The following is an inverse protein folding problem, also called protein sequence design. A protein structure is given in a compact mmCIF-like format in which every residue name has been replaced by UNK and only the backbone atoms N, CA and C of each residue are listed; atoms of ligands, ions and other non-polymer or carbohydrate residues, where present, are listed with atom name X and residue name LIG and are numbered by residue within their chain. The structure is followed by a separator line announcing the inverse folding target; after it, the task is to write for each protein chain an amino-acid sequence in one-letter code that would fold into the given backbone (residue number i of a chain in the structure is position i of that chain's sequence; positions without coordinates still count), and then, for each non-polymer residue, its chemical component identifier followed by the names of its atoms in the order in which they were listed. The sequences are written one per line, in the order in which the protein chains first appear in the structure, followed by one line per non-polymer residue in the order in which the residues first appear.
data_IF_533255079096
#
_entry.id   IF_533255079096
#
_cell.length_a   1.000
_cell.length_b   1.000
_cell.length_c   1.000
_cell.angle_alpha   90.00
_cell.angle_beta   90.00
_cell.angle_gamma   90.00
#
_symmetry.space_group_name_H-M   'P 1'
#
loop_
_entity.id
_entity.type
_entity.pdbx_description
1 polymer ?
#
# COMPACT_ATOMS: atom_id res chain seq x y z
N UNK A 1 46.85 11.66 -24.70
CA UNK A 1 46.44 9.99 -24.74
C UNK A 1 45.09 10.38 -25.52
N UNK A 2 45.57 10.93 -26.46
CA UNK A 2 44.26 11.66 -27.76
C UNK A 2 43.36 10.10 -28.66
N UNK A 3 42.03 10.36 -28.35
CA UNK A 3 41.39 9.74 -29.16
C UNK A 3 41.09 9.91 -30.45
N UNK A 4 42.25 10.32 -30.96
CA UNK A 4 42.02 10.62 -32.43
C UNK A 4 42.59 9.31 -33.71
N UNK A 5 42.92 8.66 -33.01
CA UNK A 5 43.49 7.50 -33.64
C UNK A 5 42.49 6.19 -34.30
N UNK A 6 41.31 6.41 -33.46
CA UNK A 6 40.29 5.54 -33.63
C UNK A 6 39.48 5.88 -35.10
N UNK A 7 39.35 7.41 -35.29
CA UNK A 7 38.65 8.17 -36.12
C UNK A 7 39.36 7.80 -37.84
N UNK A 8 40.42 7.97 -37.51
CA UNK A 8 40.97 7.57 -38.66
C UNK A 8 41.10 6.26 -39.22
N UNK A 9 41.01 5.45 -38.10
CA UNK A 9 41.20 4.38 -39.03
C UNK A 9 39.56 3.66 -39.22
N UNK A 10 38.65 4.14 -38.68
CA UNK A 10 37.10 4.08 -39.10
C UNK A 10 36.97 4.76 -40.82
N UNK A 11 38.19 5.70 -41.05
CA UNK A 11 37.50 6.14 -42.42
C UNK A 11 38.34 5.48 -43.62
N UNK A 12 39.45 4.90 -43.08
CA UNK A 12 40.20 4.33 -44.22
C UNK A 12 39.38 2.84 -44.47
N UNK A 13 38.79 1.90 -43.50
CA UNK A 13 37.73 1.19 -43.48
C UNK A 13 36.52 1.81 -44.96
N UNK A 14 36.23 2.93 -44.62
CA UNK A 14 34.81 3.46 -45.43
C UNK A 14 35.20 3.14 -46.94
N UNK A 15 36.30 2.70 -47.61
CA UNK A 15 36.54 3.53 -48.71
C UNK A 15 36.71 2.07 -49.89
N UNK A 16 36.46 1.18 -49.22
CA UNK A 16 36.96 -0.30 -49.84
C UNK A 16 36.42 -1.63 -49.76
N UNK A 17 34.31 -1.42 -49.77
CA UNK A 17 33.50 -2.47 -49.72
C UNK A 17 33.72 -2.75 -48.21
N UNK A 18 34.20 -2.53 -47.46
CA UNK A 18 34.30 -3.10 -45.74
C UNK A 18 33.83 -1.92 -45.21
N UNK A 19 33.13 -1.05 -45.61
CA UNK A 19 32.27 0.22 -44.90
C UNK A 19 30.80 -0.91 -44.91
N UNK A 20 30.28 -1.01 -45.81
CA UNK A 20 29.08 -1.90 -45.78
C UNK A 20 29.05 -2.82 -44.59
N UNK A 21 29.89 -3.94 -44.71
CA UNK A 21 30.31 -4.55 -44.00
C UNK A 21 30.13 -4.69 -42.51
N UNK A 22 30.75 -3.32 -42.04
CA UNK A 22 31.16 -2.63 -41.07
C UNK A 22 29.38 -2.16 -40.77
N UNK A 23 28.78 -1.73 -41.51
CA UNK A 23 27.78 -1.43 -40.97
C UNK A 23 26.53 -2.32 -40.41
N UNK A 24 26.46 -3.39 -41.95
CA UNK A 24 26.07 -4.66 -41.47
C UNK A 24 26.18 -5.38 -40.07
N UNK A 25 27.20 -5.24 -39.44
CA UNK A 25 27.93 -5.63 -38.44
C UNK A 25 27.31 -4.86 -36.91
N UNK A 26 27.47 -3.74 -37.35
CA UNK A 26 26.80 -2.70 -36.46
C UNK A 26 25.24 -2.85 -36.37
N UNK A 27 24.46 -3.09 -37.15
CA UNK A 27 23.25 -3.48 -37.30
C UNK A 27 22.67 -4.77 -36.97
N UNK A 28 23.30 -5.99 -36.89
CA UNK A 28 23.35 -6.87 -36.34
C UNK A 28 23.60 -7.08 -34.89
N UNK A 29 24.72 -6.07 -34.27
CA UNK A 29 24.96 -5.90 -33.07
C UNK A 29 23.77 -5.66 -32.38
N UNK A 30 23.49 -4.04 -33.33
CA UNK A 30 21.78 -3.38 -32.45
C UNK A 30 20.23 -4.10 -32.35
N UNK A 31 20.50 -4.78 -33.27
CA UNK A 31 19.46 -6.18 -33.19
C UNK A 31 19.70 -6.83 -31.77
N UNK A 32 20.56 -7.81 -31.62
CA UNK A 32 20.87 -8.47 -30.98
C UNK A 32 20.91 -7.55 -29.49
N UNK A 33 21.03 -6.66 -29.45
CA UNK A 33 21.03 -5.79 -27.95
C UNK A 33 19.99 -5.39 -27.80
N UNK A 34 19.02 -5.26 -28.71
CA UNK A 34 17.73 -5.15 -28.57
C UNK A 34 16.78 -6.62 -28.08
N UNK A 35 17.58 -7.55 -28.31
CA UNK A 35 17.10 -8.64 -28.31
C UNK A 35 17.27 -9.46 -26.73
N UNK A 36 18.61 -8.68 -26.58
CA UNK A 36 19.47 -8.99 -25.01
C UNK A 36 18.26 -8.64 -24.02
N UNK A 37 18.12 -7.10 -24.38
CA UNK A 37 17.19 -6.67 -23.41
C UNK A 37 15.79 -7.17 -23.13
N UNK A 38 15.44 -8.10 -24.28
CA UNK A 38 14.17 -8.99 -23.85
C UNK A 38 14.45 -9.89 -23.16
N UNK A 39 15.57 -10.53 -23.12
CA UNK A 39 16.39 -11.55 -22.22
C UNK A 39 16.19 -11.08 -20.60
N UNK A 40 16.81 -9.61 -20.55
CA UNK A 40 17.36 -9.27 -19.28
C UNK A 40 16.30 -8.48 -18.48
N UNK A 41 14.58 -8.58 -19.32
CA UNK A 41 13.69 -7.89 -18.30
C UNK A 41 12.95 -9.23 -17.08
N UNK A 42 13.63 -9.57 -16.72
CA UNK A 42 12.77 -10.21 -15.45
C UNK A 42 13.45 -9.48 -13.97
N UNK A 43 13.54 -8.41 -14.25
CA UNK A 43 13.23 -7.55 -13.10
C UNK A 43 11.87 -6.51 -13.69
N UNK A 44 11.01 -6.82 -12.62
CA UNK A 44 9.75 -4.80 -12.90
C UNK A 44 10.56 -4.09 -12.19
N UNK A 45 10.83 -3.68 -13.23
CA UNK A 45 11.08 -1.83 -12.90
C UNK A 45 9.82 -1.12 -12.98
N UNK A 46 9.27 -1.24 -11.66
CA UNK A 46 8.21 -1.04 -11.09
C UNK A 46 8.55 0.75 -10.53
N UNK A 47 8.53 1.41 -11.45
CA UNK A 47 8.07 2.74 -11.24
C UNK A 47 6.87 2.85 -11.28
N UNK A 48 6.26 2.69 -10.51
CA UNK A 48 4.90 2.53 -9.80
C UNK A 48 4.58 2.37 -8.30
N UNK A 49 4.91 3.78 -7.63
CA UNK A 49 4.57 3.81 -5.72
C UNK A 49 3.19 2.90 -5.44
N UNK A 50 2.70 1.10 -5.85
CA UNK A 50 1.82 0.81 -5.70
C UNK A 50 2.21 -0.76 -5.05
N UNK A 51 3.63 -1.43 -4.93
CA UNK A 51 3.97 -2.33 -4.76
C UNK A 51 4.59 -2.47 -3.05
N UNK A 52 4.86 -1.23 -2.73
CA UNK A 52 5.24 -1.21 -1.11
C UNK A 52 4.46 -1.24 0.12
N UNK A 53 2.90 -0.73 -0.59
CA UNK A 53 2.06 -0.98 0.34
C UNK A 53 1.48 -2.28 0.51
N UNK A 54 1.41 -2.71 -0.04
CA UNK A 54 0.66 -4.41 -0.52
C UNK A 54 1.74 -5.56 0.70
N UNK A 55 3.62 -5.14 0.50
CA UNK A 55 3.60 -6.13 1.11
C UNK A 55 4.39 -5.37 2.97
N UNK A 56 3.62 -4.19 3.12
CA UNK A 56 3.65 -3.78 4.33
C UNK A 56 2.65 -3.81 4.80
N UNK A 57 1.15 -4.28 4.58
CA UNK A 57 0.25 -5.04 4.89
C UNK A 57 0.04 -6.35 5.12
N UNK A 58 1.16 -6.95 3.88
CA UNK A 58 0.94 -8.59 4.06
C UNK A 58 2.18 -8.75 5.83
N UNK A 59 2.95 -8.65 5.52
CA UNK A 59 3.96 -8.02 6.98
C UNK A 59 2.74 -7.89 8.11
N UNK A 60 2.24 -6.99 7.92
CA UNK A 60 1.41 -6.38 9.36
C UNK A 60 0.67 -7.63 9.62
N UNK A 61 -0.30 -8.11 9.01
CA UNK A 61 -0.78 -9.92 8.88
C UNK A 61 -0.40 -10.59 9.44
N UNK A 62 1.18 -10.81 8.89
CA UNK A 62 1.75 -11.93 9.61
C UNK A 62 2.30 -12.08 10.69
N UNK A 63 2.50 -10.68 11.44
CA UNK A 63 2.85 -10.44 12.61
C UNK A 63 1.68 -10.42 13.51
N UNK A 64 0.42 -10.24 13.26
CA UNK A 64 -0.63 -10.22 14.24
C UNK A 64 -1.02 -11.77 14.12
N UNK A 65 -0.77 -12.57 13.14
CA UNK A 65 -0.81 -13.90 12.99
C UNK A 65 -0.15 -15.02 13.93
N UNK A 66 1.18 -14.02 14.21
CA UNK A 66 1.85 -14.82 15.18
C UNK A 66 1.64 -14.38 16.55
N UNK A 67 1.20 -12.88 16.70
CA UNK A 67 0.87 -12.66 18.29
C UNK A 67 -0.20 -13.45 18.47
N UNK A 68 -1.49 -13.30 17.79
CA UNK A 68 -2.43 -14.41 18.28
C UNK A 68 -2.14 -15.83 18.53
N UNK A 69 -1.15 -16.52 17.43
CA UNK A 69 -1.21 -17.87 17.39
C UNK A 69 0.02 -18.14 18.86
N UNK A 70 0.05 -17.09 19.47
CA UNK A 70 0.93 -17.66 21.08
C UNK A 70 0.48 -17.00 21.88
N UNK A 71 -0.46 -16.04 21.45
CA UNK A 71 -1.57 -16.15 22.94
C UNK A 71 -2.40 -17.74 22.78
N UNK A 72 -3.20 -18.07 21.51
CA UNK A 72 -3.92 -19.26 21.75
C UNK A 72 -3.01 -20.41 22.20
N UNK A 73 -1.69 -20.88 21.97
CA UNK A 73 -0.96 -21.47 21.96
C UNK A 73 -1.31 -21.54 23.83
N UNK A 74 -0.86 -20.48 24.30
CA UNK A 74 -0.71 -20.00 26.06
C UNK A 74 -1.73 -21.00 26.02
N UNK A 75 -2.85 -20.23 25.85
CA UNK A 75 -4.32 -20.91 26.40
C UNK A 75 -4.74 -22.71 26.29
N UNK A 76 -4.23 -22.87 24.92
CA UNK A 76 -4.75 -24.92 24.85
C UNK A 76 -3.25 -25.43 25.35
N UNK A 77 -2.58 -25.10 25.54
CA UNK A 77 -1.56 -25.60 25.39
C UNK A 77 -0.69 -26.14 24.35
N UNK A 78 -0.62 -26.03 23.55
CA UNK A 78 -0.80 -26.68 22.40
C UNK A 78 0.14 -26.24 21.42
N UNK A 79 1.43 -26.65 20.67
CA UNK A 79 2.03 -26.06 19.45
C UNK A 79 1.07 -26.06 18.04
N UNK A 80 -0.17 -26.91 17.52
CA UNK A 80 -0.42 -26.80 17.13
C UNK A 80 -1.68 -25.93 16.78
N UNK A 81 -1.59 -25.02 16.45
CA UNK A 81 -1.97 -23.68 16.05
C UNK A 81 -2.45 -22.48 14.51
N UNK A 82 -2.49 -22.16 13.98
CA UNK A 82 -3.30 -22.37 12.64
C UNK A 82 -3.92 -20.84 12.45
N UNK A 83 -3.62 -19.61 12.83
CA UNK A 83 -4.49 -18.41 12.45
C UNK A 83 -4.41 -17.90 11.00
N UNK A 84 -5.17 -17.11 10.41
CA UNK A 84 -5.70 -16.64 9.50
C UNK A 84 -6.13 -15.14 10.05
N UNK A 85 -5.76 -13.88 9.40
CA UNK A 85 -6.23 -12.92 9.59
C UNK A 85 -6.47 -11.82 8.33
N UNK A 86 -7.81 -11.59 8.38
CA UNK A 86 -7.98 -10.81 7.49
C UNK A 86 -8.61 -9.24 7.52
N UNK A 87 -7.92 -8.31 6.23
CA UNK A 87 -8.33 -7.10 7.04
C UNK A 87 -9.10 -6.42 5.58
N UNK A 88 -10.36 -5.58 6.21
CA UNK A 88 -11.17 -4.93 6.09
C UNK A 88 -10.75 -3.56 4.72
N UNK A 89 -9.62 -2.75 5.41
CA UNK A 89 -9.09 -1.80 4.20
C UNK A 89 -7.57 -2.31 4.31
N UNK A 90 -6.75 -1.13 3.45
CA UNK A 90 -5.58 -1.15 3.51
C UNK A 90 -4.90 0.66 4.40
N UNK A 91 -4.05 0.29 4.58
CA UNK A 91 -3.52 1.73 5.49
C UNK A 91 -4.22 3.09 4.83
N UNK A 92 -4.95 4.05 5.39
CA UNK A 92 -5.16 5.31 5.05
C UNK A 92 -4.40 6.38 5.81
N UNK A 93 -4.21 7.27 4.86
CA UNK A 93 -3.26 8.45 4.93
C UNK A 93 -4.31 9.73 4.89
N UNK A 94 -4.12 10.29 6.46
CA UNK A 94 -4.98 11.33 6.17
C UNK A 94 -3.66 12.89 6.05
N UNK A 95 -4.44 13.80 5.57
CA UNK A 95 -3.64 14.71 4.81
C UNK A 95 -4.42 16.00 5.91
N UNK A 96 -3.28 17.35 6.23
CA UNK A 96 -3.54 18.45 7.05
C UNK A 96 -4.53 19.11 5.65
N UNK A 97 -5.99 19.96 6.16
CA UNK A 97 -6.76 20.60 5.47
C UNK A 97 -7.06 21.74 5.95
N UNK A 98 -6.74 23.06 5.28
CA UNK A 98 -7.82 23.90 5.96
C UNK A 98 -9.20 24.26 5.86
N UNK A 99 -9.77 24.28 6.45
CA UNK A 99 -11.56 24.61 6.08
C UNK A 99 -11.91 26.04 6.53
N UNK A 100 -12.22 26.43 5.43
CA UNK A 100 -12.65 27.67 5.29
C UNK A 100 -14.40 27.57 5.66
N UNK A 101 -15.15 28.21 6.59
CA UNK A 101 -15.94 28.29 7.36
C UNK A 101 -16.85 29.53 6.95
N UNK A 102 -17.42 29.89 5.99
CA UNK A 102 -18.78 31.04 5.95
C UNK A 102 -19.47 30.83 5.73
N UNK A 103 -20.03 31.25 7.23
CA UNK A 103 -21.49 31.01 8.06
C UNK A 103 -22.35 32.61 7.51
N UNK A 104 -22.77 32.67 6.39
CA UNK A 104 -23.73 34.06 6.19
C UNK A 104 -25.09 33.81 6.80
N UNK A 105 -25.39 34.73 8.15
CA UNK A 105 -27.03 34.47 8.34
C UNK A 105 -27.23 35.82 8.07
N UNK A 106 -28.30 35.92 7.74
CA UNK A 106 -29.03 37.00 7.12
C UNK A 106 -30.55 37.21 8.03
N UNK A 107 -30.59 38.17 8.65
CA UNK A 107 -31.72 38.33 9.57
C UNK A 107 -32.81 39.40 8.99
N UNK A 108 -33.28 39.45 8.27
CA UNK A 108 -34.15 40.13 7.83
C UNK A 108 -35.65 40.60 8.70
N UNK A 109 -35.62 41.58 9.14
CA UNK A 109 -37.00 41.93 10.09
C UNK A 109 -37.69 42.91 9.43
N UNK A 110 -38.58 42.70 8.60
CA UNK A 110 -39.51 43.19 8.06
C UNK A 110 -41.11 43.06 8.83
N UNK A 111 -40.93 44.39 9.97
CA UNK A 111 -42.49 44.27 10.66
C UNK A 111 -43.75 44.13 10.45
N UNK A 112 -43.88 42.58 10.09
CA UNK A 112 -45.04 42.58 9.95
C UNK A 112 -45.03 40.51 10.23
N UNK A 113 -44.74 39.75 10.97
CA UNK A 113 -44.92 38.61 11.88
C UNK A 113 -44.54 37.64 10.31
N UNK A 114 -43.80 37.57 10.25
CA UNK A 114 -42.88 36.58 9.17
C UNK A 114 -41.55 36.68 9.06
N UNK A 115 -40.77 35.95 10.34
CA UNK A 115 -39.35 35.38 10.61
C UNK A 115 -39.06 34.53 9.57
N UNK A 116 -38.36 35.03 8.38
CA UNK A 116 -37.39 33.97 7.44
C UNK A 116 -36.32 33.84 8.04
N UNK A 117 -35.51 32.68 8.48
CA UNK A 117 -34.24 32.99 8.51
C UNK A 117 -33.58 31.98 7.34
N UNK A 118 -32.71 32.88 6.65
CA UNK A 118 -31.98 31.59 5.07
C UNK A 118 -30.58 31.88 5.89
N UNK A 119 -30.26 30.63 6.20
CA UNK A 119 -28.96 30.52 6.67
C UNK A 119 -28.29 28.98 5.90
N UNK A 120 -27.33 29.51 5.06
CA UNK A 120 -26.07 29.31 4.16
C UNK A 120 -24.86 28.46 4.60
N UNK A 121 -25.20 27.51 4.74
CA UNK A 121 -23.40 27.04 5.30
C UNK A 121 -22.35 26.61 4.10
N UNK A 122 -21.47 26.99 3.73
CA UNK A 122 -20.65 26.32 2.63
C UNK A 122 -19.40 25.99 3.33
N UNK A 123 -19.01 24.82 3.17
CA UNK A 123 -17.64 24.34 3.74
C UNK A 123 -16.48 23.82 2.45
N UNK A 124 -15.62 24.66 2.61
CA UNK A 124 -14.47 24.31 1.46
C UNK A 124 -13.48 23.95 2.14
N UNK A 125 -13.30 22.52 1.81
CA UNK A 125 -11.79 22.01 2.47
C UNK A 125 -10.97 22.02 1.39
N UNK A 126 -9.66 22.71 1.87
CA UNK A 126 -8.51 23.06 0.83
C UNK A 126 -6.89 21.83 1.52
N UNK A 127 -6.95 21.06 0.56
CA UNK A 127 -5.56 20.29 0.98
C UNK A 127 -4.11 21.39 1.22
N UNK A 128 -3.18 21.50 2.10
CA UNK A 128 -2.17 21.75 2.85
C UNK A 128 -1.29 21.13 1.71
N UNK A 129 -0.24 21.85 0.82
CA UNK A 129 0.78 21.82 -0.26
C UNK A 129 2.27 22.05 0.80
N UNK A 130 2.88 21.43 0.87
CA UNK A 130 4.30 21.72 1.21
C UNK A 130 5.47 21.43 0.00
N UNK A 131 5.98 22.58 -0.63
CA UNK A 131 8.30 22.12 -1.00
C UNK A 131 8.60 21.45 -0.41
N UNK A 132 9.11 20.22 -1.26
CA UNK A 132 9.97 19.02 -1.02
C UNK A 132 11.53 20.00 -1.38
N UNK A 133 12.33 19.76 -0.48
CA UNK A 133 13.80 20.49 -1.07
C UNK A 133 14.04 20.30 -3.11
N UNK A 134 13.30 18.98 -3.42
CA UNK A 134 13.89 18.55 -4.77
C UNK A 134 13.07 19.50 -5.86
N UNK A 135 12.10 20.54 -5.12
CA UNK A 135 11.04 21.08 -5.76
C UNK A 135 9.95 21.20 -5.77
N UNK A 136 9.33 19.50 -5.76
CA UNK A 136 8.40 19.45 -6.15
C UNK A 136 7.04 19.50 -4.33
N UNK A 137 6.21 19.30 -5.28
CA UNK A 137 4.72 19.99 -4.04
C UNK A 137 4.01 18.38 -3.93
N UNK A 138 3.90 18.11 -2.25
CA UNK A 138 3.29 17.19 -1.64
C UNK A 138 2.39 17.87 -0.67
N UNK A 139 1.21 17.10 -0.37
CA UNK A 139 0.65 17.24 0.43
C UNK A 139 0.99 17.45 1.79
N UNK A 140 0.47 17.77 3.04
CA UNK A 140 1.52 17.42 4.47
C UNK A 140 0.65 16.34 5.03
N UNK A 141 1.36 14.92 5.33
CA UNK A 141 0.60 13.64 5.88
C UNK A 141 0.62 14.59 7.45
N UNK A 142 -0.44 14.03 8.31
CA UNK A 142 -1.05 14.20 9.20
C UNK A 142 -1.11 13.32 10.26
N UNK A 143 -1.37 11.88 9.74
CA UNK A 143 -1.49 10.59 10.09
C UNK A 143 -1.57 9.49 9.42
N UNK A 144 -1.34 8.16 9.87
CA UNK A 144 -1.82 7.13 9.03
C UNK A 144 -2.57 6.13 10.13
N UNK A 145 -3.40 6.00 9.47
CA UNK A 145 -4.50 5.17 10.53
C UNK A 145 -4.49 3.77 9.76
N UNK A 146 -3.92 2.87 10.63
CA UNK A 146 -3.60 1.46 10.66
C UNK A 146 -5.57 0.32 9.87
N UNK A 147 -5.09 -0.59 8.93
CA UNK A 147 -5.96 -1.21 8.47
C UNK A 147 -6.50 -1.73 9.16
N UNK A 148 -8.14 -1.76 9.53
CA UNK A 148 -9.23 -2.40 10.33
C UNK A 148 -9.15 -3.96 9.87
N UNK A 149 -9.45 -4.38 10.78
CA UNK A 149 -9.56 -5.86 10.98
C UNK A 149 -10.80 -6.61 10.52
N UNK A 150 -11.24 -7.52 9.49
CA UNK A 150 -12.74 -8.06 9.09
C UNK A 150 -12.60 -9.25 9.35
N UNK A 151 -11.57 -10.13 9.92
CA UNK A 151 -12.09 -11.69 11.29
C UNK A 151 -11.03 -11.96 10.67
N UNK A 152 -11.33 -12.41 11.81
CA UNK A 152 -9.84 -13.95 12.23
C UNK A 152 -10.51 -15.46 12.16
N UNK A 153 -9.78 -16.30 11.74
CA UNK A 153 -9.80 -17.51 12.08
C UNK A 153 -8.99 -18.60 12.38
N UNK A 154 -9.30 -19.47 13.22
CA UNK A 154 -8.11 -20.01 14.16
C UNK A 154 -8.46 -21.40 13.97
N UNK A 155 -7.58 -21.90 13.89
CA UNK A 155 -7.44 -23.53 13.99
C UNK A 155 -6.34 -24.06 14.91
N UNK A 156 -7.08 -25.10 16.14
CA UNK A 156 -5.99 -25.23 17.27
C UNK A 156 -6.81 -26.93 17.86
N UNK A 157 -5.63 -27.40 18.90
CA UNK A 157 -5.93 -28.83 19.14
C UNK A 157 -7.11 -28.08 20.70
N UNK A 158 -8.03 -29.30 20.22
CA UNK A 158 -9.37 -28.58 21.35
C UNK A 158 -9.90 -27.71 21.16
N UNK A 159 -10.36 -26.65 19.87
CA UNK A 159 -11.02 -25.48 19.75
C UNK A 159 -12.51 -25.98 19.41
N UNK A 160 -13.18 -27.30 19.54
CA UNK A 160 -14.17 -27.48 19.45
C UNK A 160 -14.78 -27.80 20.19
N UNK A 161 -14.28 -27.76 21.90
CA UNK A 161 -14.12 -27.36 23.22
C UNK A 161 -14.83 -26.02 23.85
N UNK A 162 -15.80 -26.06 24.22
CA UNK A 162 -17.05 -24.65 24.35
C UNK A 162 -15.94 -23.88 25.04
N UNK A 163 -15.33 -24.53 26.34
CA UNK A 163 -14.71 -23.70 27.31
C UNK A 163 -13.60 -23.08 26.79
N UNK A 164 -13.04 -24.28 25.58
CA UNK A 164 -11.64 -23.23 25.14
C UNK A 164 -11.94 -21.94 24.00
N UNK A 165 -12.87 -22.51 23.59
CA UNK A 165 -13.10 -21.42 22.47
C UNK A 165 -13.78 -20.64 22.57
N UNK A 166 -14.46 -20.40 23.87
CA UNK A 166 -15.15 -19.01 24.69
C UNK A 166 -13.92 -18.10 25.23
N UNK A 167 -12.76 -18.41 25.79
CA UNK A 167 -11.56 -18.45 26.49
C UNK A 167 -11.23 -17.80 25.22
N UNK A 168 -10.44 -18.17 24.09
CA UNK A 168 -9.95 -17.60 22.70
C UNK A 168 -10.81 -16.73 22.39
N UNK A 169 -12.06 -16.72 22.15
CA UNK A 169 -13.11 -15.81 21.18
C UNK A 169 -12.73 -14.25 22.37
N UNK A 170 -12.24 -14.29 23.47
CA UNK A 170 -12.52 -13.20 24.71
C UNK A 170 -11.44 -12.53 24.15
N UNK A 171 -10.37 -13.45 24.71
CA UNK A 171 -8.95 -13.05 24.60
C UNK A 171 -8.53 -12.38 23.10
N UNK A 172 -8.50 -12.91 21.86
CA UNK A 172 -8.72 -12.47 20.66
C UNK A 172 -9.49 -11.05 20.32
N UNK A 173 -10.83 -11.32 20.42
CA UNK A 173 -11.41 -9.44 20.28
C UNK A 173 -11.21 -8.83 21.50
N UNK A 174 -11.06 -9.03 22.68
CA UNK A 174 -10.34 -7.67 23.68
C UNK A 174 -8.96 -7.32 22.75
N UNK A 175 -8.18 -8.31 22.35
CA UNK A 175 -6.96 -7.73 21.77
C UNK A 175 -6.26 -7.48 20.76
N UNK A 176 -7.45 -7.26 19.57
CA UNK A 176 -7.83 -6.87 18.53
C UNK A 176 -8.73 -6.04 18.32
N UNK A 177 -9.82 -5.47 19.49
CA UNK A 177 -10.67 -4.68 19.17
C UNK A 177 -12.14 -5.29 17.95
N UNK A 178 -12.35 -6.22 18.14
CA UNK A 178 -12.97 -7.12 17.11
C UNK A 178 -14.45 -7.89 17.81
N UNK A 179 -15.88 -7.91 17.47
CA UNK A 179 -16.69 -8.57 18.08
C UNK A 179 -16.27 -9.70 17.70
N UNK A 180 -16.67 -10.74 18.85
CA UNK A 180 -16.61 -12.26 18.85
C UNK A 180 -17.39 -13.22 17.80
N UNK A 181 -18.23 -12.56 17.20
CA UNK A 181 -18.88 -12.37 15.91
C UNK A 181 -17.73 -13.02 14.41
N UNK A 182 -16.76 -12.05 14.44
CA UNK A 182 -15.70 -11.78 13.62
C UNK A 182 -14.36 -12.69 13.98
N UNK A 183 -14.91 -13.40 15.32
CA UNK A 183 -13.50 -14.51 14.90
C UNK A 183 -14.37 -15.96 15.03
N UNK A 184 -13.71 -16.65 14.31
CA UNK A 184 -14.16 -18.46 13.82
C UNK A 184 -12.95 -19.28 14.41
N UNK A 185 -13.62 -20.66 15.29
CA UNK A 185 -12.51 -21.74 15.82
C UNK A 185 -13.07 -22.82 15.76
N UNK A 186 -12.10 -23.52 15.18
CA UNK A 186 -12.29 -25.07 15.26
C UNK A 186 -11.28 -25.89 15.30
N UNK A 187 -11.81 -27.08 15.72
CA UNK A 187 -11.05 -27.80 16.69
C UNK A 187 -9.55 -28.76 15.08
N UNK A 188 -8.52 -29.12 15.25
CA UNK A 188 -7.45 -30.31 14.77
C UNK A 188 -8.48 -31.28 14.93
N UNK A 189 -8.78 -32.07 13.97
CA UNK A 189 -9.08 -33.53 14.62
C UNK A 189 -7.73 -34.05 13.23
N UNK A 190 -7.53 -34.69 14.38
CA UNK A 190 -6.04 -36.22 13.72
C UNK A 190 -6.30 -37.34 13.60
#
# INVERSE_FOLDING_TARGET
MEPKGLLHKLSDAAKEGKAVRIIYIVGIIGIALIFLSTFFKDKPDSHGKKAESKDATLEYCRMLEEKVKRLVSSITSSDKVEVLITLESGVEYVYANEVVKDTDKLEDVNGNDNRKVQQKDSEEKKHIIVKTEDGGETALLVTEIAPKIRGVAIVCEGGDRQDIAEKIKDAVSTVLDITTKRVSITGINN
#
